data_IF_481407345381
#
_entry.id   IF_481407345381
#
_cell.length_a   1.000
_cell.length_b   1.000
_cell.length_c   1.000
_cell.angle_alpha   90.00
_cell.angle_beta   90.00
_cell.angle_gamma   90.00
#
_symmetry.space_group_name_H-M   'P 1'
#
loop_
_entity.id
_entity.type
_entity.pdbx_description
1 polymer ?
#
# COMPACT_ATOMS: atom_id res chain seq x y z
N UNK A 1 -26.17 20.71 -6.39
CA UNK A 1 -25.50 19.57 -5.91
C UNK A 1 -24.87 18.70 -6.49
N UNK A 2 -23.46 19.15 -7.54
CA UNK A 2 -23.33 18.02 -8.66
C UNK A 2 -22.34 17.28 -8.52
N UNK A 3 -22.91 16.24 -9.28
CA UNK A 3 -22.52 14.86 -9.49
C UNK A 3 -21.11 14.63 -9.94
N UNK A 4 -19.95 13.88 -8.96
CA UNK A 4 -19.06 13.60 -9.36
C UNK A 4 -19.24 11.52 -9.68
N UNK A 5 -19.56 11.38 -10.18
CA UNK A 5 -19.68 9.92 -10.26
C UNK A 5 -17.74 9.22 -10.78
N UNK A 6 -17.17 9.35 -9.95
CA UNK A 6 -16.00 8.38 -10.30
C UNK A 6 -16.50 6.93 -10.64
N UNK A 7 -16.69 6.71 -11.92
CA UNK A 7 -16.82 5.74 -12.35
C UNK A 7 -15.41 5.22 -12.91
N UNK A 8 -14.74 4.46 -12.09
CA UNK A 8 -13.43 3.67 -12.58
C UNK A 8 -13.94 3.13 -13.72
N UNK A 9 -13.69 3.34 -14.95
CA UNK A 9 -13.88 2.51 -16.35
C UNK A 9 -12.90 1.35 -16.89
N UNK A 10 -12.23 0.97 -16.21
CA UNK A 10 -11.32 -0.07 -15.87
C UNK A 10 -10.71 -1.23 -14.99
N UNK A 11 -12.03 -1.98 -14.51
CA UNK A 11 -12.20 -2.88 -13.81
C UNK A 11 -12.03 -4.48 -15.08
N UNK A 12 -10.42 -5.10 -14.96
CA UNK A 12 -9.85 -5.77 -16.18
C UNK A 12 -10.42 -7.11 -15.11
N UNK A 13 -11.05 -8.28 -15.76
CA UNK A 13 -11.84 -9.36 -14.39
C UNK A 13 -10.40 -10.00 -14.61
N UNK A 14 -9.82 -9.52 -13.20
CA UNK A 14 -8.67 -10.47 -12.33
C UNK A 14 -8.73 -12.14 -12.77
N UNK A 15 -8.59 -12.51 -13.48
CA UNK A 15 -8.47 -14.49 -13.22
C UNK A 15 -7.68 -14.57 -11.93
N UNK A 16 -8.25 -14.44 -10.66
CA UNK A 16 -7.82 -14.66 -9.58
C UNK A 16 -8.60 -15.87 -9.10
N UNK A 17 -7.78 -17.26 -9.68
CA UNK A 17 -7.78 -18.42 -9.15
C UNK A 17 -6.68 -17.96 -8.22
N UNK A 18 -7.18 -17.17 -6.81
CA UNK A 18 -6.44 -17.42 -6.05
C UNK A 18 -6.03 -18.78 -5.69
N UNK A 19 -5.48 -19.27 -6.10
CA UNK A 19 -4.27 -20.54 -5.64
C UNK A 19 -3.81 -19.63 -4.35
N UNK A 20 -3.67 -19.91 -3.15
CA UNK A 20 -3.01 -19.66 -1.77
C UNK A 20 -1.60 -19.72 -2.08
N UNK A 21 -1.16 -19.04 -2.58
CA UNK A 21 0.98 -18.42 -3.43
C UNK A 21 1.31 -19.22 -1.72
N UNK A 22 1.41 -20.17 -1.56
CA UNK A 22 2.75 -20.52 -0.41
C UNK A 22 3.79 -19.84 -0.76
N UNK A 23 4.19 -19.47 0.09
CA UNK A 23 5.23 -18.36 -0.14
C UNK A 23 6.33 -19.97 -0.07
N UNK A 24 7.16 -20.39 -0.93
CA UNK A 24 7.64 -21.23 -1.56
C UNK A 24 8.99 -21.17 -0.91
N UNK A 25 10.14 -21.53 -0.69
CA UNK A 25 11.28 -20.65 -0.36
C UNK A 25 12.33 -20.94 -1.22
N UNK A 26 13.54 -20.83 -1.39
CA UNK A 26 14.56 -20.97 -2.16
C UNK A 26 15.21 -22.33 -1.80
N UNK A 27 15.08 -23.08 -1.29
CA UNK A 27 15.58 -24.19 -0.82
C UNK A 27 14.52 -25.24 -1.78
N UNK A 28 13.46 -25.09 -1.45
CA UNK A 28 12.50 -25.95 -1.77
C UNK A 28 12.36 -26.11 -3.01
N UNK A 29 12.43 -24.99 -3.88
CA UNK A 29 12.60 -24.68 -5.74
C UNK A 29 13.50 -25.24 -5.75
N UNK A 30 14.80 -25.22 -5.23
CA UNK A 30 15.93 -26.16 -5.58
C UNK A 30 16.12 -27.60 -5.30
N UNK A 31 14.92 -27.85 -4.40
CA UNK A 31 15.01 -29.33 -4.45
C UNK A 31 14.28 -30.57 -5.39
N UNK A 32 12.98 -29.53 -5.44
CA UNK A 32 12.14 -29.74 -6.38
C UNK A 32 12.27 -29.74 -8.37
N UNK A 33 13.32 -28.60 -8.44
CA UNK A 33 13.45 -28.61 -9.62
C UNK A 33 14.96 -28.64 -10.29
N UNK A 34 15.62 -29.09 -9.37
CA UNK A 34 16.57 -29.92 -9.39
C UNK A 34 17.06 -30.54 -11.05
N UNK A 35 16.68 -31.28 -11.39
CA UNK A 35 16.64 -32.20 -12.40
C UNK A 35 16.40 -31.35 -13.42
N UNK A 36 15.23 -30.26 -13.95
CA UNK A 36 15.48 -29.28 -15.05
C UNK A 36 15.78 -27.64 -15.24
N UNK A 37 17.22 -27.77 -15.69
CA UNK A 37 17.75 -26.61 -15.31
C UNK A 37 17.08 -25.13 -15.90
N UNK A 38 16.59 -25.82 -16.97
CA UNK A 38 15.51 -24.49 -17.90
C UNK A 38 14.14 -23.82 -16.87
N UNK A 39 13.46 -25.18 -16.75
CA UNK A 39 12.68 -24.79 -15.96
C UNK A 39 12.60 -24.04 -14.91
N UNK A 40 14.16 -24.76 -13.72
CA UNK A 40 14.55 -23.84 -12.61
C UNK A 40 14.91 -22.35 -12.95
N UNK A 41 15.73 -22.24 -13.98
CA UNK A 41 16.04 -20.56 -14.30
C UNK A 41 14.90 -19.71 -14.45
N UNK A 42 13.44 -20.33 -14.95
CA UNK A 42 12.62 -19.64 -15.55
C UNK A 42 11.60 -19.01 -13.97
N UNK A 43 11.67 -20.19 -13.37
CA UNK A 43 11.18 -19.96 -11.66
C UNK A 43 11.98 -19.61 -10.75
N UNK A 44 13.66 -19.22 -11.07
CA UNK A 44 13.97 -18.20 -9.98
C UNK A 44 13.88 -16.82 -10.59
N UNK A 45 13.71 -16.53 -11.73
CA UNK A 45 13.22 -15.21 -12.84
C UNK A 45 12.49 -15.09 -12.06
N UNK A 46 10.96 -15.76 -12.21
CA UNK A 46 9.79 -15.28 -11.52
C UNK A 46 9.53 -14.66 -10.42
N UNK A 47 10.28 -16.00 -9.54
CA UNK A 47 10.36 -15.47 -8.05
C UNK A 47 11.42 -14.33 -7.83
N UNK A 48 12.31 -13.82 -8.34
CA UNK A 48 13.13 -12.45 -8.32
C UNK A 48 11.89 -11.27 -8.70
N UNK A 49 11.53 -11.49 -9.13
CA UNK A 49 10.01 -10.49 -9.93
C UNK A 49 9.38 -10.19 -8.98
N UNK A 50 8.83 -11.38 -8.39
CA UNK A 50 7.98 -11.24 -6.93
C UNK A 50 8.02 -10.64 -6.35
N UNK A 51 9.58 -11.15 -5.58
CA UNK A 51 10.35 -10.68 -4.29
C UNK A 51 10.59 -9.28 -4.25
N UNK A 52 10.95 -8.89 -5.77
CA UNK A 52 11.71 -7.40 -5.63
C UNK A 52 9.91 -6.63 -5.65
N UNK A 53 8.77 -7.05 -6.51
CA UNK A 53 7.43 -6.32 -6.47
C UNK A 53 6.16 -6.52 -4.94
N UNK A 54 7.30 -7.37 -4.08
CA UNK A 54 6.79 -7.58 -2.09
C UNK A 54 7.96 -6.41 -1.80
N UNK A 55 8.75 -6.49 -2.20
CA UNK A 55 9.55 -5.05 -1.36
C UNK A 55 9.24 -3.77 -1.78
N UNK A 56 9.00 -3.22 -3.15
CA UNK A 56 8.73 -2.12 -3.45
C UNK A 56 6.67 -2.00 -2.46
N UNK A 57 5.88 -2.98 -3.14
CA UNK A 57 4.95 -2.69 -2.08
C UNK A 57 5.00 -2.79 -0.22
N UNK A 58 5.72 -3.30 0.07
CA UNK A 58 6.13 -2.76 1.10
C UNK A 58 6.73 -1.93 1.84
N UNK A 59 7.72 -1.29 0.88
CA UNK A 59 8.29 0.40 0.87
C UNK A 59 7.09 1.61 0.74
N UNK A 60 6.19 1.09 -0.16
CA UNK A 60 5.03 2.24 -0.81
C UNK A 60 4.12 1.95 1.06
N UNK A 61 3.84 1.22 1.51
CA UNK A 61 2.64 0.91 2.58
C UNK A 61 3.51 1.82 3.94
N UNK A 62 4.96 1.24 3.93
CA UNK A 62 5.12 2.51 5.12
C UNK A 62 5.56 3.83 4.37
N UNK A 63 5.81 4.30 3.37
CA UNK A 63 5.73 5.94 2.91
C UNK A 63 4.32 6.01 3.09
N UNK A 64 3.29 5.61 2.61
CA UNK A 64 1.99 5.74 2.75
C UNK A 64 1.64 6.24 4.18
N UNK A 65 1.88 5.23 5.68
CA UNK A 65 1.71 5.62 6.73
C UNK A 65 2.37 6.77 7.26
N UNK A 66 3.72 7.03 7.01
CA UNK A 66 4.65 8.19 6.99
C UNK A 66 4.06 9.37 6.88
N UNK A 67 3.40 9.50 6.10
CA UNK A 67 2.90 10.91 5.11
C UNK A 67 1.64 10.99 6.00
N UNK A 68 0.93 10.03 6.12
CA UNK A 68 -0.41 9.88 7.09
C UNK A 68 -0.35 10.37 8.70
N UNK A 69 1.05 10.31 8.85
CA UNK A 69 1.34 10.66 10.61
C UNK A 69 1.95 12.39 10.37
N UNK A 70 2.25 12.22 9.03
CA UNK A 70 2.88 13.97 9.03
C UNK A 70 1.48 14.96 8.57
N UNK A 71 0.64 14.13 8.34
CA UNK A 71 -0.92 15.03 8.08
C UNK A 71 -1.08 15.47 9.30
N UNK A 72 -1.25 14.19 10.03
CA UNK A 72 -2.14 14.22 11.40
C UNK A 72 -1.28 15.10 11.88
N UNK A 73 -0.20 15.49 12.35
CA UNK A 73 1.00 16.41 12.83
C UNK A 73 1.04 17.83 12.55
N UNK A 74 0.59 18.01 11.30
CA UNK A 74 0.36 19.29 11.10
C UNK A 74 -0.56 19.90 11.03
N UNK A 75 -1.85 19.00 10.89
CA UNK A 75 -3.22 19.27 11.51
C UNK A 75 -3.52 19.96 13.19
N UNK A 76 -2.72 18.62 13.71
CA UNK A 76 -2.55 19.52 14.89
C UNK A 76 -1.62 20.90 15.77
N UNK A 77 -0.64 20.80 14.61
CA UNK A 77 0.00 22.31 14.71
C UNK A 77 -0.81 23.66 14.26
N UNK A 78 -1.87 23.31 13.28
CA UNK A 78 -2.74 23.83 12.85
C UNK A 78 -3.59 24.71 13.46
N UNK A 79 -4.18 23.48 14.73
CA UNK A 79 -5.11 23.58 15.49
C UNK A 79 -4.38 24.22 17.04
N UNK A 80 -3.31 24.25 17.57
CA UNK A 80 -3.02 25.06 18.26
C UNK A 80 -2.37 26.71 17.92
N UNK A 81 -2.33 26.48 16.53
CA UNK A 81 -1.73 28.16 16.38
C UNK A 81 -3.40 29.28 16.32
N UNK A 82 -4.89 28.24 16.17
CA UNK A 82 -5.64 29.31 16.21
C UNK A 82 -5.57 29.45 17.59
N UNK A 83 -5.46 31.49 17.73
CA UNK A 83 -5.81 32.02 19.18
C UNK A 83 -7.06 31.61 19.52
N UNK A 84 -6.81 31.32 21.22
CA UNK A 84 -8.54 30.88 21.82
C UNK A 84 -9.22 32.46 21.77
N UNK A 85 -10.43 31.82 20.72
CA UNK A 85 -11.46 32.79 20.99
C UNK A 85 -11.58 33.25 22.83
N UNK A 86 -11.81 33.85 23.17
CA UNK A 86 -12.32 33.93 24.59
C UNK A 86 -13.67 34.40 23.87
N UNK A 87 -14.46 33.88 24.74
CA UNK A 87 -16.03 33.87 24.26
C UNK A 87 -16.27 35.16 25.40
N UNK A 88 -15.70 36.59 25.28
CA UNK A 88 -16.34 37.57 26.02
C UNK A 88 -18.03 37.23 25.76
N UNK A 89 -18.34 36.96 26.31
CA UNK A 89 -19.98 36.50 26.77
C UNK A 89 -20.49 38.22 27.26
N UNK A 90 -20.27 39.28 26.33
CA UNK A 90 -20.70 40.66 27.40
C UNK A 90 -21.94 40.71 26.32
N UNK A 91 -23.51 40.43 26.78
CA UNK A 91 -24.06 40.56 26.09
C UNK A 91 -24.56 42.28 25.19
N UNK A 92 -24.51 42.48 24.06
CA UNK A 92 -25.02 44.19 23.73
C UNK A 92 -26.29 44.05 23.85
N UNK A 93 -26.40 45.29 24.64
CA UNK A 93 -27.81 46.07 25.03
C UNK A 93 -29.17 45.34 25.67
#
# INVERSE_FOLDING_TARGET
>A
MSELSRQSAFSYPSPATKIPRSDISLREILENYRDDNDLLKQILAAKAEEDKRHAEEEKYKVETVRLQCKQVELEMLKEQKKPHTIFTGVPRK
#
